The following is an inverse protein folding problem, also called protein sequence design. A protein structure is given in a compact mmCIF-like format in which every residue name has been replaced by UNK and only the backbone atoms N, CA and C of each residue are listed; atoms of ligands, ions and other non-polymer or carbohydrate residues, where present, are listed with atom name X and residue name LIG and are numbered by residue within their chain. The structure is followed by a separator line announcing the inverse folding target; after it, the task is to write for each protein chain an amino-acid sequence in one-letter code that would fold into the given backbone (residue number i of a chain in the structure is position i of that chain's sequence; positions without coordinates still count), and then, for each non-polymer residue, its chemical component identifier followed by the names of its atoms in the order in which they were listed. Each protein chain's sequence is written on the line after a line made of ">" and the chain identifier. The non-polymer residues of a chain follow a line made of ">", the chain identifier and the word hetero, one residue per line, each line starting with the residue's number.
data_IF_810224036451
#
_entry.id   IF_810224036451
#
_cell.length_a   1.000
_cell.length_b   1.000
_cell.length_c   1.000
_cell.angle_alpha   90.00
_cell.angle_beta   90.00
_cell.angle_gamma   90.00
#
_symmetry.space_group_name_H-M   'P 1'
#
loop_
_entity.id
_entity.type
_entity.pdbx_description
1 polymer ?
#
# COMPACT_ATOMS: atom_id res chain seq x y z
N UNK A 1 6.46 26.74 44.75
CA UNK A 1 5.41 26.17 43.82
C UNK A 1 5.27 27.00 42.27
N UNK A 2 5.45 27.91 42.09
CA UNK A 2 4.73 28.26 40.72
C UNK A 2 6.34 27.74 39.87
N UNK A 3 6.99 27.24 40.07
CA UNK A 3 8.39 26.44 38.83
C UNK A 3 7.66 25.28 38.49
N UNK A 4 7.33 24.70 39.52
CA UNK A 4 6.56 23.38 39.43
C UNK A 4 5.85 22.98 38.82
N UNK A 5 4.49 24.07 38.32
CA UNK A 5 3.34 24.51 37.64
C UNK A 5 3.83 24.55 36.17
N UNK A 6 5.04 24.91 36.10
CA UNK A 6 5.31 25.71 34.90
C UNK A 6 6.46 25.14 34.32
N UNK A 7 6.77 23.78 34.92
CA UNK A 7 7.83 22.72 34.16
C UNK A 7 6.57 21.44 33.65
N UNK A 8 5.27 21.66 35.06
CA UNK A 8 4.45 20.57 34.44
C UNK A 8 3.81 20.89 32.92
N UNK A 9 2.87 22.25 32.86
CA UNK A 9 2.45 22.64 31.37
C UNK A 9 3.37 22.82 30.13
N UNK A 10 5.01 22.90 30.38
CA UNK A 10 5.44 22.79 29.72
C UNK A 10 6.22 20.89 29.20
N UNK A 11 5.91 20.43 29.74
CA UNK A 11 5.52 18.67 29.87
C UNK A 11 4.67 18.53 28.87
N UNK A 12 3.14 18.85 29.43
CA UNK A 12 1.89 18.63 28.77
C UNK A 12 1.84 18.83 27.24
N UNK A 13 2.51 20.56 26.76
CA UNK A 13 2.23 21.03 26.17
C UNK A 13 3.31 20.54 24.80
N UNK A 14 4.62 19.98 25.07
CA UNK A 14 5.36 19.50 24.05
C UNK A 14 5.08 17.94 23.99
N UNK A 15 4.18 16.96 25.04
CA UNK A 15 3.42 15.76 24.50
C UNK A 15 2.17 15.83 23.80
N UNK A 16 1.23 17.17 24.26
CA UNK A 16 0.40 17.41 23.31
C UNK A 16 0.73 17.68 21.62
N UNK A 17 1.82 18.37 21.70
CA UNK A 17 2.50 18.64 19.98
C UNK A 17 2.52 17.26 19.43
N UNK A 18 3.74 16.63 20.15
CA UNK A 18 4.02 15.10 19.60
C UNK A 18 3.25 14.17 19.78
N UNK A 19 2.03 14.34 20.03
CA UNK A 19 0.68 13.60 19.69
C UNK A 19 0.63 14.25 18.75
N UNK A 20 0.27 15.65 17.76
CA UNK A 20 -0.15 16.37 17.05
C UNK A 20 0.47 15.88 15.62
N UNK A 21 2.23 15.86 16.01
CA UNK A 21 3.22 15.22 14.65
C UNK A 21 2.58 14.23 14.82
N UNK A 22 1.94 13.38 15.19
CA UNK A 22 1.66 11.38 15.04
C UNK A 22 0.53 11.68 13.74
N UNK A 23 -0.67 12.67 14.25
CA UNK A 23 -1.80 12.70 13.43
C UNK A 23 -1.81 13.38 12.37
N UNK A 24 -0.07 13.46 11.73
CA UNK A 24 -0.09 14.77 10.46
C UNK A 24 -0.03 13.49 9.33
N UNK A 25 0.33 12.03 9.29
CA UNK A 25 0.23 11.91 8.25
C UNK A 25 -0.93 11.70 7.43
N UNK A 26 -1.11 12.88 6.45
CA UNK A 26 -2.20 12.73 5.38
C UNK A 26 -1.63 12.23 4.53
N UNK A 27 -2.67 10.88 3.58
CA UNK A 27 -2.78 10.47 2.75
C UNK A 27 -3.04 11.26 1.43
N UNK A 28 -3.58 12.72 2.17
CA UNK A 28 -3.57 13.39 0.39
C UNK A 28 -2.20 13.38 -0.47
N UNK A 29 -2.86 12.88 -1.67
CA UNK A 29 -2.02 13.08 -3.09
C UNK A 29 -0.75 11.74 -3.29
N UNK A 30 -1.22 10.22 -2.05
CA UNK A 30 -0.86 9.35 -2.30
C UNK A 30 -2.07 8.12 -2.93
N UNK A 31 -1.41 7.28 -3.99
CA UNK A 31 -2.33 6.37 -4.06
C UNK A 31 -2.08 5.06 -3.68
N UNK A 32 -2.56 4.35 -3.23
CA UNK A 32 -2.13 2.45 -2.86
C UNK A 32 -2.79 1.87 -3.55
N UNK A 33 -2.44 1.09 -4.29
CA UNK A 33 -3.11 0.07 -4.93
C UNK A 33 -2.63 -1.33 -4.34
N UNK A 34 -3.67 -1.75 -4.21
CA UNK A 34 -3.90 -3.61 -3.75
C UNK A 34 -4.18 -4.24 -4.72
N UNK A 35 -3.13 -5.48 -5.55
CA UNK A 35 -3.73 -6.13 -7.02
C UNK A 35 -4.00 -7.45 -6.69
N UNK A 36 -5.57 -7.40 -6.93
CA UNK A 36 -5.80 -8.62 -7.00
C UNK A 36 -6.93 -8.65 -5.70
N UNK A 37 -7.02 -7.48 -5.15
CA UNK A 37 -8.37 -7.93 -4.49
C UNK A 37 -9.63 -7.36 -4.91
N UNK A 38 -10.88 -7.33 -4.47
CA UNK A 38 -12.29 -7.52 -5.37
C UNK A 38 -12.21 -6.56 -5.70
N UNK A 39 -13.25 -6.43 -6.89
CA UNK A 39 -13.13 -5.05 -7.75
C UNK A 39 -14.20 -4.14 -6.45
N UNK A 40 -13.86 -2.87 -6.89
CA UNK A 40 -14.79 -1.54 -6.48
C UNK A 40 -14.08 -1.14 -4.63
N UNK A 41 -13.37 -2.56 -4.17
CA UNK A 41 -13.04 -2.76 -2.91
C UNK A 41 -12.04 -1.87 -2.21
N UNK A 42 -12.20 -1.53 -0.97
CA UNK A 42 -11.25 -0.75 -0.36
C UNK A 42 -10.95 -1.10 1.33
N UNK A 43 -9.60 -0.56 1.64
CA UNK A 43 -9.67 -1.03 3.06
C UNK A 43 -8.72 0.13 3.85
N UNK A 44 -8.47 0.16 4.76
CA UNK A 44 -7.40 1.16 5.70
C UNK A 44 -6.54 -0.38 6.30
N UNK A 45 -5.44 -0.20 5.90
CA UNK A 45 -4.35 -0.96 6.73
C UNK A 45 -4.32 -0.59 8.06
N UNK A 46 -4.53 -1.80 8.80
CA UNK A 46 -4.82 -1.55 10.45
C UNK A 46 -3.44 -1.29 11.63
N UNK A 47 -2.35 -1.80 10.67
CA UNK A 47 -1.22 -1.47 11.23
C UNK A 47 -0.21 -0.06 10.69
N UNK A 48 -0.77 0.33 9.35
CA UNK A 48 0.26 1.66 8.79
C UNK A 48 -1.12 2.68 8.74
N UNK A 49 -2.54 2.95 8.97
CA UNK A 49 -3.30 3.22 8.79
C UNK A 49 -3.56 3.58 6.94
N UNK A 50 -2.87 2.98 6.30
CA UNK A 50 -2.79 3.47 5.10
C UNK A 50 -4.06 2.99 4.05
N UNK A 51 -4.79 3.79 3.60
CA UNK A 51 -5.97 3.19 2.48
C UNK A 51 -5.42 2.60 1.12
N UNK A 52 -6.15 1.70 1.12
CA UNK A 52 -5.56 1.21 -0.41
C UNK A 52 -7.18 0.59 -1.13
N UNK A 53 -6.75 0.76 -2.11
CA UNK A 53 -7.72 0.75 -3.20
C UNK A 53 -7.99 -0.47 -3.90
N UNK A 54 -8.25 -0.89 -4.99
CA UNK A 54 -8.56 -2.08 -5.39
C UNK A 54 -7.99 -1.75 -7.23
N UNK A 55 -7.08 -2.18 -7.86
CA UNK A 55 -6.26 -2.86 -8.82
C UNK A 55 -7.13 -2.17 -10.12
N UNK A 56 -8.22 -3.19 -10.27
CA UNK A 56 -8.89 -3.11 -10.95
C UNK A 56 -9.46 -1.74 -11.95
N UNK A 57 -9.27 -0.59 -10.80
CA UNK A 57 -9.50 0.98 -11.54
C UNK A 57 -8.31 1.49 -12.54
N UNK A 58 -7.30 0.71 -12.42
CA UNK A 58 -6.03 1.06 -13.47
C UNK A 58 -5.48 -0.16 -13.66
N UNK A 59 -6.08 -1.22 -13.93
CA UNK A 59 -5.51 -2.51 -15.50
C UNK A 59 -6.61 -2.93 -15.87
N UNK A 60 -6.34 -3.57 -17.44
CA UNK A 60 -7.63 -3.91 -17.43
C UNK A 60 -7.55 -5.14 -18.21
N UNK A 61 -6.49 -6.12 -17.53
CA UNK A 61 -6.48 -7.59 -17.78
C UNK A 61 -5.57 -8.27 -16.53
N UNK A 62 -5.05 -9.38 -17.04
CA UNK A 62 -4.49 -10.31 -15.59
C UNK A 62 -5.80 -10.92 -15.04
N UNK A 63 -5.27 -11.65 -13.80
CA UNK A 63 -6.16 -12.30 -13.51
C UNK A 63 -5.89 -12.40 -11.97
N UNK A 64 -6.63 -11.98 -10.23
CA UNK A 64 -6.57 -11.63 -9.56
C UNK A 64 -6.46 -13.36 -8.88
N UNK A 65 -5.74 -13.43 -7.87
CA UNK A 65 -5.11 -14.81 -7.27
C UNK A 65 -4.81 -14.73 -5.84
N UNK A 66 -5.17 -15.70 -5.02
CA UNK A 66 -4.77 -15.42 -3.34
C UNK A 66 -3.42 -16.60 -3.41
N UNK A 67 -2.67 -15.80 -3.04
CA UNK A 67 -1.69 -16.92 -2.32
C UNK A 67 -1.48 -18.01 -1.40
N UNK A 68 -0.84 -18.80 -1.67
CA UNK A 68 -1.36 -20.28 -1.15
C UNK A 68 -0.69 -19.95 0.45
N UNK A 69 -1.44 -20.92 1.03
CA UNK A 69 -2.18 -20.99 2.73
C UNK A 69 -0.87 -20.80 3.59
N UNK A 70 0.51 -21.46 3.11
CA UNK A 70 1.74 -21.97 3.92
C UNK A 70 2.29 -20.80 3.46
N UNK A 71 1.64 -19.26 2.70
CA UNK A 71 2.82 -18.69 2.22
C UNK A 71 1.91 -17.44 3.19
N UNK A 72 0.66 -17.99 3.67
CA UNK A 72 -0.50 -16.73 4.51
C UNK A 72 0.29 -16.93 5.73
N UNK A 73 1.36 -16.52 6.71
CA UNK A 73 1.91 -16.22 7.94
C UNK A 73 1.46 -15.09 8.32
N UNK A 74 1.24 -15.17 9.57
CA UNK A 74 0.68 -13.82 10.58
C UNK A 74 2.14 -13.21 10.41
N UNK A 75 1.78 -11.83 10.28
CA UNK A 75 2.74 -10.62 10.11
C UNK A 75 3.27 -10.12 8.46
N UNK A 76 3.12 -10.61 7.54
CA UNK A 76 2.95 -10.17 6.27
C UNK A 76 1.58 -8.88 5.84
N UNK A 77 2.57 -8.31 5.07
CA UNK A 77 1.07 -6.87 4.41
C UNK A 77 0.48 -7.50 4.31
N UNK A 78 -0.69 -7.13 4.68
CA UNK A 78 -2.36 -7.18 4.23
C UNK A 78 -2.20 -7.54 2.26
N UNK A 79 -1.67 -6.19 1.85
CA UNK A 79 -1.84 -6.03 0.68
C UNK A 79 -0.80 -6.66 -0.54
N UNK A 80 -0.17 -7.95 0.20
CA UNK A 80 0.78 -9.12 -0.47
C UNK A 80 -0.47 -10.65 -0.28
N UNK A 81 -1.73 -10.48 0.22
CA UNK A 81 -1.88 -11.75 0.43
C UNK A 81 -2.98 -11.83 -1.37
N UNK A 82 -3.30 -10.82 -1.58
CA UNK A 82 -3.89 -11.00 -3.38
C UNK A 82 -2.43 -10.64 -4.41
N UNK A 83 -2.73 -11.01 -5.22
CA UNK A 83 -1.60 -10.64 -6.47
C UNK A 83 -2.42 -10.40 -7.49
N UNK A 84 -2.01 -9.79 -8.51
CA UNK A 84 -2.77 -9.65 -9.73
C UNK A 84 -1.54 -10.49 -10.82
N UNK A 85 -1.60 -11.72 -11.38
CA UNK A 85 -1.10 -12.20 -12.37
C UNK A 85 -1.17 -12.18 -13.69
N UNK A 86 -0.36 -11.68 -14.16
CA UNK A 86 0.10 -11.61 -16.19
C UNK A 86 0.04 -12.91 -16.83
N UNK A 87 -0.37 -14.34 -16.82
CA UNK A 87 -0.01 -15.33 -17.32
C UNK A 87 0.02 -15.21 -19.29
N UNK A 88 -1.04 -13.83 -19.17
CA UNK A 88 -1.23 -13.81 -21.01
C UNK A 88 -0.53 -12.39 -21.19
N UNK A 89 -0.66 -12.44 -22.77
CA UNK A 89 -0.22 -10.95 -23.37
C UNK A 89 1.57 -10.91 -23.03
N UNK A 90 1.98 -9.82 -24.06
CA UNK A 90 3.51 -9.06 -24.22
C UNK A 90 3.22 -8.61 -23.28
N UNK A 91 2.95 -7.35 -23.07
CA UNK A 91 2.61 -6.46 -22.16
C UNK A 91 1.56 -6.10 -21.45
N UNK A 92 1.24 -5.91 -20.13
CA UNK A 92 -0.09 -5.51 -19.46
C UNK A 92 0.43 -3.83 -18.37
N UNK A 93 -0.44 -2.99 -18.25
CA UNK A 93 -0.28 -1.36 -18.25
C UNK A 93 -1.25 -1.17 -17.23
N UNK A 94 -0.54 -0.68 -16.18
CA UNK A 94 -1.46 0.31 -15.27
C UNK A 94 -1.59 1.60 -15.86
N UNK A 95 -2.69 2.02 -16.14
CA UNK A 95 -3.03 3.23 -16.27
C UNK A 95 -3.51 4.13 -14.46
N UNK A 96 -2.10 4.79 -14.25
CA UNK A 96 -2.41 5.46 -12.63
C UNK A 96 -2.22 7.10 -13.02
N UNK A 97 -3.46 7.53 -12.98
CA UNK A 97 -3.68 8.90 -13.05
C UNK A 97 -2.77 9.86 -11.77
N UNK A 98 -1.76 10.83 -11.81
CA UNK A 98 -1.18 11.32 -10.09
C UNK A 98 -2.00 12.14 -9.68
N UNK A 99 -2.24 12.29 -8.94
CA UNK A 99 -3.36 13.44 -8.08
C UNK A 99 -2.83 14.66 -8.51
N UNK A 100 -1.75 15.06 -8.56
CA UNK A 100 -0.93 17.27 -9.35
C UNK A 100 -0.86 16.69 -10.61
N UNK A 101 -1.13 15.89 -11.20
CA UNK A 101 -0.54 15.77 -12.55
C UNK A 101 0.63 15.96 -13.47
N UNK A 102 0.96 16.61 -14.13
CA UNK A 102 2.46 16.51 -15.32
C UNK A 102 3.35 17.70 -14.48
N UNK A 103 4.82 17.37 -14.06
CA UNK A 103 5.70 18.49 -13.78
C UNK A 103 5.98 17.95 -12.19
N UNK A 104 5.63 17.31 -11.29
CA UNK A 104 5.94 16.89 -10.01
C UNK A 104 6.81 15.58 -9.97
N UNK A 105 7.43 15.68 -9.08
CA UNK A 105 8.35 14.40 -8.78
C UNK A 105 6.96 13.66 -8.17
N UNK A 106 7.21 12.01 -8.34
CA UNK A 106 6.75 11.25 -7.83
C UNK A 106 7.44 9.69 -7.01
N UNK A 107 7.16 9.48 -5.88
CA UNK A 107 7.82 7.91 -5.60
C UNK A 107 6.95 7.15 -5.60
N UNK A 108 7.80 6.01 -7.26
CA UNK A 108 7.01 4.55 -7.30
C UNK A 108 7.43 3.93 -6.59
N UNK A 109 6.77 3.33 -5.59
CA UNK A 109 6.87 1.62 -5.42
C UNK A 109 6.01 0.63 -5.64
N UNK A 110 6.76 0.00 -6.30
CA UNK A 110 6.34 -1.70 -6.89
C UNK A 110 6.37 -3.12 -5.57
N UNK A 111 5.59 -3.98 -5.69
CA UNK A 111 5.87 -4.89 -4.36
C UNK A 111 5.44 -5.74 -5.31
N UNK A 112 6.10 -6.97 -5.14
CA UNK A 112 6.24 -8.34 -6.17
C UNK A 112 6.11 -10.07 -4.82
N UNK A 113 4.91 -10.29 -5.11
CA UNK A 113 4.89 -11.49 -4.18
C UNK A 113 4.27 -12.82 -5.37
N UNK A 114 5.03 -13.64 -5.67
CA UNK A 114 4.84 -14.70 -5.77
C UNK A 114 3.64 -15.80 -5.12
N UNK A 115 3.87 -16.20 -4.26
CA UNK A 115 3.26 -16.62 -2.98
C UNK A 115 2.78 -18.50 -3.50
N UNK A 116 3.25 -18.92 -4.63
CA UNK A 116 2.76 -19.92 -5.40
C UNK A 116 1.36 -20.11 -5.55
N UNK A 117 0.90 -19.02 -5.94
CA UNK A 117 -0.33 -18.78 -6.33
C UNK A 117 -1.25 -19.89 -7.17
N UNK A 118 -0.28 -20.97 -8.12
CA UNK A 118 -0.32 -21.20 -9.09
C UNK A 118 0.08 -22.81 -9.24
N UNK A 119 0.42 -22.75 -7.63
CA UNK A 119 1.18 -24.24 -7.18
C UNK A 119 2.33 -24.65 -8.55
N UNK A 120 3.40 -23.64 -9.26
CA UNK A 120 3.84 -24.51 -10.00
C UNK A 120 5.37 -24.52 -9.31
N UNK A 121 4.93 -24.01 -8.23
CA UNK A 121 6.86 -23.48 -7.27
C UNK A 121 7.31 -22.65 -7.91
N UNK A 122 7.77 -22.18 -8.95
CA UNK A 122 8.42 -21.47 -9.68
C UNK A 122 7.90 -19.88 -10.38
N UNK A 123 8.21 -19.01 -9.47
CA UNK A 123 8.10 -17.37 -9.90
C UNK A 123 8.11 -17.32 -11.22
N UNK A 124 7.48 -16.09 -11.78
CA UNK A 124 7.82 -15.77 -13.15
C UNK A 124 9.16 -14.70 -13.13
N UNK A 125 9.44 -14.65 -14.37
CA UNK A 125 10.19 -13.56 -14.88
C UNK A 125 9.85 -12.60 -15.59
N UNK A 126 10.12 -11.26 -15.25
CA UNK A 126 9.46 -10.09 -16.11
C UNK A 126 10.33 -9.07 -15.96
N UNK A 127 9.51 -7.73 -16.73
CA UNK A 127 10.45 -6.18 -17.02
C UNK A 127 9.32 -5.39 -16.36
N UNK A 128 9.47 -4.54 -15.66
CA UNK A 128 8.78 -3.42 -15.21
C UNK A 128 9.63 -2.20 -15.87
N UNK A 129 8.75 -1.47 -16.73
CA UNK A 129 8.66 -0.55 -17.47
C UNK A 129 7.52 0.92 -16.58
N UNK A 130 8.45 1.71 -16.58
CA UNK A 130 7.57 2.54 -15.65
C UNK A 130 7.51 4.11 -16.70
#
# INVERSE_FOLDING_TARGET
>A
MAMLSSLSLISFTSFALLLFLVHAQDQSGFISIDCGIPNDSSYNDETTGIKYVSDSAFVDSGTSKSIAAEFQSSGFDKHLLNVRSFPEGKRNCYDVRTPRGKGFKYLIRTRFMYGNYDDLGAAPEFDLYL
#
